data_IF_477731959532
#
_entry.id   IF_477731959532
#
_cell.length_a   1.000
_cell.length_b   1.000
_cell.length_c   1.000
_cell.angle_alpha   90.00
_cell.angle_beta   90.00
_cell.angle_gamma   90.00
#
_symmetry.space_group_name_H-M   'P 1'
#
loop_
_entity.id
_entity.type
_entity.pdbx_description
1 polymer ?
#
# COMPACT_ATOMS: atom_id res chain seq x y z
N UNK A 1 -8.84 18.29 -7.64
CA UNK A 1 -9.14 17.01 -6.61
C UNK A 1 -7.75 16.52 -6.67
N UNK A 2 -6.96 16.91 -5.57
CA UNK A 2 -5.56 16.29 -5.04
C UNK A 2 -5.98 15.03 -4.33
N UNK A 3 -5.45 13.46 -5.19
CA UNK A 3 -5.52 12.73 -3.97
C UNK A 3 -4.46 12.57 -3.39
N UNK A 4 -3.42 13.61 -3.19
CA UNK A 4 -2.41 13.27 -2.00
C UNK A 4 -2.58 12.92 -0.88
N UNK A 5 -3.82 13.71 -0.65
CA UNK A 5 -4.53 14.30 1.04
C UNK A 5 -4.81 12.95 1.99
N UNK A 6 -5.46 12.50 1.15
CA UNK A 6 -5.88 11.08 1.62
C UNK A 6 -4.74 9.77 2.15
N UNK A 7 -4.13 9.95 3.30
CA UNK A 7 -3.10 9.48 4.22
C UNK A 7 -3.90 8.15 4.45
N UNK A 8 -3.59 6.97 4.27
CA UNK A 8 -4.12 5.84 4.47
C UNK A 8 -4.36 5.18 6.25
N UNK A 9 -4.28 6.34 6.92
CA UNK A 9 -4.19 6.02 8.30
C UNK A 9 -5.32 6.98 8.62
N UNK A 10 -5.81 7.93 8.03
CA UNK A 10 -6.86 8.77 8.83
C UNK A 10 -8.24 8.27 8.05
N UNK A 11 -7.87 7.52 6.86
CA UNK A 11 -9.14 6.55 6.25
C UNK A 11 -9.98 5.81 7.46
N UNK A 12 -8.87 5.15 7.55
CA UNK A 12 -9.07 3.17 8.43
C UNK A 12 -9.79 4.44 9.95
N UNK A 13 -9.32 5.58 10.58
CA UNK A 13 -9.91 5.99 11.54
C UNK A 13 -11.21 6.76 11.53
N UNK A 14 -12.08 7.16 10.03
CA UNK A 14 -12.86 7.77 9.67
C UNK A 14 -13.81 7.01 9.29
N UNK A 15 -13.66 5.85 8.75
CA UNK A 15 -13.96 4.79 8.52
C UNK A 15 -14.89 3.65 9.71
N UNK A 16 -14.53 4.08 11.20
CA UNK A 16 -14.60 3.51 12.35
C UNK A 16 -15.33 4.00 12.81
N UNK A 17 -15.23 5.84 12.91
CA UNK A 17 -16.10 6.70 13.60
C UNK A 17 -17.38 6.60 12.86
N UNK A 18 -17.51 6.95 11.67
CA UNK A 18 -18.31 6.44 10.81
C UNK A 18 -19.87 5.16 11.04
N UNK A 19 -18.86 4.21 11.55
CA UNK A 19 -19.52 3.06 12.26
C UNK A 19 -20.17 3.03 13.55
N UNK A 20 -19.60 4.12 14.44
CA UNK A 20 -19.67 4.20 15.49
C UNK A 20 -20.83 5.25 15.96
N UNK A 21 -21.60 5.84 14.76
CA UNK A 21 -22.08 7.11 14.32
C UNK A 21 -21.95 8.28 14.03
N UNK A 22 -20.93 8.70 13.81
CA UNK A 22 -20.28 10.02 13.26
C UNK A 22 -20.85 9.74 12.06
N UNK A 23 -21.77 11.07 11.74
CA UNK A 23 -22.65 11.30 10.55
C UNK A 23 -21.47 12.05 9.14
N UNK A 24 -21.62 11.30 8.39
CA UNK A 24 -20.96 11.49 6.46
C UNK A 24 -20.58 12.34 6.50
N UNK A 25 -21.36 13.58 6.44
CA UNK A 25 -21.50 15.41 6.31
C UNK A 25 -20.39 15.89 7.18
N UNK A 26 -20.21 15.42 8.29
CA UNK A 26 -19.23 15.81 9.11
C UNK A 26 -17.84 15.36 9.31
N UNK A 27 -17.65 14.21 9.17
CA UNK A 27 -16.44 13.92 8.95
C UNK A 27 -15.82 13.98 7.62
N UNK A 28 -16.87 14.29 6.37
CA UNK A 28 -16.30 14.70 4.99
C UNK A 28 -15.72 16.59 5.00
N UNK A 29 -16.27 17.41 5.95
CA UNK A 29 -16.20 18.50 6.45
C UNK A 29 -14.70 18.44 6.74
N UNK A 30 -14.10 17.71 7.59
CA UNK A 30 -13.42 17.66 8.68
C UNK A 30 -12.08 17.33 8.07
N UNK A 31 -12.08 15.91 7.32
CA UNK A 31 -10.82 15.69 6.67
C UNK A 31 -10.92 15.93 5.31
N UNK A 32 -11.60 16.36 4.19
CA UNK A 32 -11.65 17.13 3.19
C UNK A 32 -11.97 16.00 2.38
N UNK A 33 -12.63 14.79 2.45
CA UNK A 33 -12.43 13.82 1.61
C UNK A 33 -14.14 13.72 1.14
N UNK A 34 -14.13 13.73 0.11
CA UNK A 34 -15.73 13.44 -0.77
C UNK A 34 -16.43 12.62 -0.13
N UNK A 35 -17.92 13.08 0.47
CA UNK A 35 -18.88 12.05 0.94
C UNK A 35 -19.43 10.88 -0.05
N UNK A 36 -19.45 10.73 -1.21
CA UNK A 36 -19.21 9.41 -1.95
C UNK A 36 -18.26 8.59 -1.72
N UNK A 37 -17.34 9.12 -1.64
CA UNK A 37 -15.88 8.30 -1.08
C UNK A 37 -15.95 7.68 -0.09
N UNK A 38 -16.54 8.50 1.02
CA UNK A 38 -16.77 8.12 2.49
C UNK A 38 -17.63 7.02 2.43
N UNK A 39 -19.02 7.07 1.86
CA UNK A 39 -20.10 6.74 1.85
C UNK A 39 -19.59 5.30 1.51
N UNK A 40 -19.00 5.01 0.22
CA UNK A 40 -18.59 3.19 -0.79
C UNK A 40 -17.67 2.41 0.01
N UNK A 41 -16.84 3.72 0.57
CA UNK A 41 -15.66 2.53 2.00
C UNK A 41 -16.59 2.24 3.47
N UNK A 42 -17.40 2.89 3.81
CA UNK A 42 -18.65 2.67 4.91
C UNK A 42 -19.35 1.26 4.34
N UNK A 43 -19.82 1.49 3.38
CA UNK A 43 -20.69 0.11 2.34
C UNK A 43 -20.15 -0.56 2.18
N UNK A 44 -19.13 -0.90 2.09
CA UNK A 44 -17.68 -2.00 2.13
C UNK A 44 -17.67 -2.09 0.19
N UNK A 45 -18.32 -1.12 -0.68
CA UNK A 45 -18.54 -1.30 -1.90
C UNK A 45 -16.94 -0.42 -2.83
N UNK A 46 -15.87 -0.36 -2.08
CA UNK A 46 -14.48 -0.28 -1.86
C UNK A 46 -13.96 -0.07 -1.16
N UNK A 47 -12.64 -0.79 -1.35
CA UNK A 47 -12.02 -1.09 0.14
C UNK A 47 -11.79 0.53 0.71
N UNK A 48 -11.03 -0.03 2.02
CA UNK A 48 -10.67 1.32 2.71
C UNK A 48 -9.35 1.59 2.20
N UNK A 49 -8.32 0.47 1.96
CA UNK A 49 -7.02 1.20 1.69
C UNK A 49 -7.30 0.64 -0.15
N UNK A 50 -6.50 1.07 -0.81
CA UNK A 50 -6.43 0.32 -2.33
C UNK A 50 -5.07 1.13 -2.86
N UNK A 51 -4.23 0.42 -3.19
CA UNK A 51 -3.02 1.15 -3.91
C UNK A 51 -4.04 1.10 -5.37
N UNK A 52 -3.72 2.33 -6.18
CA UNK A 52 -4.01 3.17 -7.52
C UNK A 52 -2.83 2.20 -8.26
N UNK A 53 -3.60 2.29 -9.23
CA UNK A 53 -2.63 1.71 -10.79
C UNK A 53 -3.18 -0.29 -10.67
N UNK A 54 -1.73 -0.64 -11.66
CA UNK A 54 -1.48 -2.02 -11.92
C UNK A 54 -1.10 -2.28 -10.30
N UNK A 55 -1.55 -4.04 -10.01
CA UNK A 55 -0.45 -4.44 -9.11
C UNK A 55 1.06 -4.45 -9.80
N UNK A 56 1.86 -4.41 -8.51
CA UNK A 56 2.43 -4.48 -8.36
C UNK A 56 3.44 -6.18 -8.82
N UNK A 57 4.08 -6.63 -9.34
CA UNK A 57 4.90 -8.06 -9.96
C UNK A 57 5.20 -8.30 -8.92
N UNK A 58 6.34 -8.17 -7.88
CA UNK A 58 6.39 -8.31 -6.93
C UNK A 58 5.56 -7.78 -5.76
N UNK A 59 5.00 -8.92 -4.79
CA UNK A 59 4.05 -9.00 -3.85
C UNK A 59 4.49 -8.15 -2.54
N UNK A 60 3.64 -7.47 -1.64
CA UNK A 60 4.13 -7.36 -0.56
C UNK A 60 4.80 -8.14 0.46
N UNK A 61 4.27 -9.36 0.06
CA UNK A 61 5.04 -10.41 1.47
C UNK A 61 6.23 -10.75 0.90
N UNK A 62 7.25 -10.56 -0.58
CA UNK A 62 8.24 -10.91 -1.22
C UNK A 62 9.25 -9.25 -1.19
N UNK A 63 8.27 -7.99 -0.94
CA UNK A 63 9.25 -6.96 -0.68
C UNK A 63 9.51 -6.97 0.49
N UNK A 64 8.47 -7.29 1.61
CA UNK A 64 9.05 -7.53 3.16
C UNK A 64 10.45 -8.64 3.41
N UNK A 65 10.14 -9.64 2.42
CA UNK A 65 11.51 -10.47 3.06
C UNK A 65 12.44 -9.90 2.37
N UNK A 66 12.53 -9.27 1.28
CA UNK A 66 14.00 -8.39 0.66
C UNK A 66 14.27 -7.26 1.40
N UNK A 67 13.45 -6.57 2.75
CA UNK A 67 13.71 -5.54 3.35
C UNK A 67 14.07 -6.00 4.27
N UNK A 68 13.62 -7.38 4.81
CA UNK A 68 13.95 -8.08 6.02
C UNK A 68 15.53 -8.73 6.13
N UNK A 69 15.79 -8.93 4.39
CA UNK A 69 17.34 -9.55 4.36
C UNK A 69 18.49 -8.09 4.08
N UNK A 70 17.73 -7.14 3.64
CA UNK A 70 18.75 -6.19 3.53
C UNK A 70 19.32 -5.27 4.66
N UNK A 71 18.08 -5.61 5.34
CA UNK A 71 18.42 -4.84 6.96
C UNK A 71 19.28 -6.28 7.90
N UNK A 72 18.72 -7.47 7.60
CA UNK A 72 20.18 -8.13 8.19
C UNK A 72 21.17 -8.25 7.98
N UNK A 73 21.60 -7.71 6.81
CA UNK A 73 22.85 -7.64 6.15
C UNK A 73 23.45 -6.76 6.53
N UNK A 74 22.79 -5.14 6.49
CA UNK A 74 23.24 -4.16 6.84
C UNK A 74 23.99 -4.41 8.75
N UNK A 75 23.11 -5.47 9.37
CA UNK A 75 23.23 -5.29 11.12
C UNK A 75 24.40 -6.24 10.70
N UNK A 76 24.86 -7.12 9.66
CA UNK A 76 26.03 -8.22 10.15
C UNK A 76 27.21 -7.24 9.24
N UNK A 77 27.27 -5.78 8.99
CA UNK A 77 28.14 -5.21 8.47
C UNK A 77 28.83 -4.78 6.85
N UNK A 78 27.44 -6.18 6.16
CA UNK A 78 27.75 -6.02 4.90
C UNK A 78 26.59 -5.23 4.00
N UNK A 79 26.13 -3.98 4.08
CA UNK A 79 25.24 -3.21 3.17
C UNK A 79 25.28 -3.88 1.92
N UNK A 80 24.14 -3.83 0.85
CA UNK A 80 24.13 -4.10 -0.05
C UNK A 80 24.00 -2.67 -1.02
N UNK A 81 24.70 -2.82 -2.33
CA UNK A 81 23.92 -1.98 -3.20
C UNK A 81 23.19 -1.86 -4.04
N UNK A 82 23.04 -0.66 -4.71
CA UNK A 82 21.75 -1.00 -5.67
C UNK A 82 22.13 -2.23 -7.16
N UNK A 83 22.92 -2.67 -7.21
CA UNK A 83 23.44 -3.62 -8.00
C UNK A 83 22.96 -4.57 -7.64
N UNK A 84 23.69 -4.96 -6.82
CA UNK A 84 23.69 -6.16 -6.05
C UNK A 84 22.27 -6.76 -5.78
N UNK A 85 20.99 -5.79 -5.07
CA UNK A 85 19.65 -5.81 -4.89
C UNK A 85 19.07 -6.23 -5.73
N UNK A 86 19.46 -5.38 -7.20
CA UNK A 86 18.38 -5.88 -8.65
C UNK A 86 18.96 -6.78 -8.87
N UNK A 87 20.27 -7.53 -9.30
CA UNK A 87 20.46 -9.14 -9.21
C UNK A 87 19.66 -9.79 -8.52
N UNK A 88 19.81 -9.83 -7.16
CA UNK A 88 18.73 -10.43 -6.08
C UNK A 88 17.34 -10.82 -6.36
N UNK A 89 16.67 -9.75 -6.76
CA UNK A 89 15.02 -9.42 -7.25
C UNK A 89 15.19 -10.41 -8.40
N UNK A 90 16.04 -9.66 -9.44
CA UNK A 90 16.21 -10.62 -10.84
C UNK A 90 16.23 -12.19 -10.30
N UNK A 91 16.67 -12.75 -9.93
CA UNK A 91 16.85 -13.87 -9.05
C UNK A 91 15.43 -14.82 -8.29
N UNK A 92 15.04 -13.65 -7.73
CA UNK A 92 13.87 -14.49 -7.50
C UNK A 92 12.85 -14.17 -7.85
N UNK A 93 12.66 -13.45 -8.99
CA UNK A 93 11.63 -13.47 -10.18
C UNK A 93 11.65 -14.75 -11.23
N UNK A 94 12.96 -14.84 -11.50
CA UNK A 94 13.10 -15.86 -12.60
C UNK A 94 13.21 -17.28 -11.28
N UNK A 95 13.43 -17.54 -10.23
CA UNK A 95 13.44 -18.69 -9.39
C UNK A 95 11.64 -18.74 -8.86
N UNK A 96 11.03 -17.79 -8.91
CA UNK A 96 9.59 -17.73 -8.91
C UNK A 96 8.62 -17.59 -10.17
N UNK A 97 9.26 -17.35 -11.23
CA UNK A 97 8.45 -17.41 -12.80
C UNK A 97 7.34 -16.74 -12.45
N UNK A 98 7.80 -15.22 -12.45
CA UNK A 98 7.25 -14.19 -12.07
C UNK A 98 6.78 -13.94 -13.51
N UNK A 99 5.69 -13.85 -14.12
CA UNK A 99 5.61 -13.39 -15.42
C UNK A 99 5.32 -11.91 -15.24
N UNK A 100 6.18 -10.85 -16.02
CA UNK A 100 6.43 -9.61 -16.25
C UNK A 100 5.98 -9.33 -17.45
N UNK A 101 5.73 -10.30 -18.53
CA UNK A 101 5.83 -9.92 -20.09
C UNK A 101 4.43 -10.02 -20.54
N UNK A 102 2.95 -9.70 -19.80
CA UNK A 102 2.04 -9.07 -20.61
C UNK A 102 1.64 -7.21 -20.27
N UNK A 103 2.39 -6.55 -21.27
CA UNK A 103 2.10 -5.26 -21.28
C UNK A 103 0.24 -5.13 -21.98
#
# INVERSE_FOLDING_TARGET
>A
MDASRVTPKYLTFLVQGMRRGVPTATAAKKFGVPRVTLLNKVKGKTPIMRKMGRSCYLTEDIEKILVTWVKAMVKQGFPIGKDNLQDSVKKIVDDLKIDYNCL
#
